data_IF_593549661557
#
_entry.id   IF_593549661557
#
_cell.length_a   1.000
_cell.length_b   1.000
_cell.length_c   1.000
_cell.angle_alpha   90.00
_cell.angle_beta   90.00
_cell.angle_gamma   90.00
#
_symmetry.space_group_name_H-M   'P 1'
#
loop_
_entity.id
_entity.type
_entity.pdbx_description
1 polymer ?
#
# COMPACT_ATOMS: atom_id res chain seq x y z
N UNK A 1 -2.39 -88.74 16.00
CA UNK A 1 -1.95 -88.54 17.59
C UNK A 1 -1.16 -86.76 17.45
N UNK A 2 -1.82 -85.97 18.21
CA UNK A 2 -1.31 -84.72 18.76
C UNK A 2 -0.98 -83.65 17.44
N UNK A 3 -1.41 -82.70 17.74
CA UNK A 3 -1.02 -80.86 17.77
C UNK A 3 -1.13 -80.82 18.94
N UNK A 4 -0.59 -79.12 19.87
CA UNK A 4 -0.07 -78.38 18.86
C UNK A 4 1.10 -77.50 19.13
N UNK A 5 1.68 -76.90 18.75
CA UNK A 5 2.31 -75.31 19.72
C UNK A 5 2.34 -74.53 18.33
N UNK A 6 1.79 -72.90 19.54
CA UNK A 6 1.54 -71.98 18.27
C UNK A 6 2.93 -71.02 19.21
N UNK A 7 3.08 -70.20 17.99
CA UNK A 7 4.35 -69.14 18.75
C UNK A 7 3.39 -67.75 17.27
N UNK A 8 2.82 -66.84 17.81
CA UNK A 8 2.20 -65.56 17.05
C UNK A 8 3.52 -64.83 17.40
N UNK A 9 3.95 -64.16 16.13
CA UNK A 9 5.04 -62.73 16.25
C UNK A 9 3.95 -61.60 16.73
N UNK A 10 4.80 -60.89 17.41
CA UNK A 10 3.38 -59.33 17.66
C UNK A 10 3.81 -58.66 16.43
N UNK A 11 2.57 -57.84 16.63
CA UNK A 11 2.30 -56.32 16.55
C UNK A 11 2.89 -55.71 17.16
N UNK A 12 3.46 -54.51 16.77
CA UNK A 12 3.44 -53.03 17.44
C UNK A 12 4.68 -52.17 16.55
N UNK A 13 4.13 -51.19 15.59
CA UNK A 13 4.73 -49.56 15.55
C UNK A 13 4.15 -48.75 14.97
N UNK A 14 3.27 -48.23 16.18
CA UNK A 14 2.77 -46.94 15.74
C UNK A 14 3.28 -46.00 15.38
N UNK A 15 3.79 -45.32 14.47
CA UNK A 15 4.32 -43.77 13.85
C UNK A 15 4.02 -42.79 14.63
N UNK A 16 5.39 -42.65 15.86
CA UNK A 16 5.00 -41.38 16.97
C UNK A 16 3.92 -39.94 16.36
N UNK A 17 2.98 -40.03 16.77
CA UNK A 17 2.11 -38.92 16.80
C UNK A 17 2.69 -38.14 17.68
N UNK A 18 3.72 -37.49 17.67
CA UNK A 18 4.16 -36.33 18.42
C UNK A 18 2.91 -35.33 18.65
N UNK A 19 2.78 -34.59 20.11
CA UNK A 19 1.39 -34.26 20.46
C UNK A 19 2.39 -32.59 20.42
N UNK A 20 2.32 -31.87 18.82
CA UNK A 20 3.34 -30.02 19.38
C UNK A 20 2.09 -29.41 19.96
N UNK A 21 2.41 -28.73 21.50
CA UNK A 21 1.75 -28.30 21.75
C UNK A 21 0.79 -27.35 20.77
N UNK A 22 -0.32 -26.61 20.83
CA UNK A 22 -1.29 -25.93 19.94
C UNK A 22 -1.22 -24.35 21.02
N UNK A 23 0.11 -23.91 20.46
CA UNK A 23 -0.26 -22.19 20.16
C UNK A 23 -1.35 -21.81 20.31
N UNK A 24 -1.90 -21.05 21.24
CA UNK A 24 -3.20 -20.38 21.66
C UNK A 24 -3.19 -19.67 19.80
N UNK A 25 -4.86 -20.08 19.20
CA UNK A 25 -5.11 -19.07 17.91
C UNK A 25 -5.21 -18.04 18.19
N UNK A 26 -4.34 -17.26 17.44
CA UNK A 26 -4.36 -15.74 18.34
C UNK A 26 -6.12 -15.18 17.33
N UNK A 27 -6.90 -15.14 17.97
CA UNK A 27 -8.16 -14.64 17.22
C UNK A 27 -7.96 -13.17 16.10
N UNK A 28 -7.82 -13.49 15.35
CA UNK A 28 -8.27 -12.64 14.08
C UNK A 28 -8.33 -10.82 14.48
N UNK A 29 -7.42 -10.38 15.21
CA UNK A 29 -7.95 -8.87 15.72
C UNK A 29 -7.94 -7.92 13.96
N UNK A 30 -9.31 -8.66 13.71
CA UNK A 30 -10.06 -7.62 12.70
C UNK A 30 -9.68 -6.12 13.22
N UNK A 31 -8.44 -5.63 12.29
CA UNK A 31 -8.36 -4.45 12.47
C UNK A 31 -9.12 -3.93 11.69
N UNK A 32 -10.45 -3.49 12.35
CA UNK A 32 -11.47 -2.42 12.13
C UNK A 32 -10.82 -1.09 11.46
N UNK A 33 -10.14 -1.06 10.59
CA UNK A 33 -9.80 0.07 9.45
C UNK A 33 -11.45 0.55 9.67
N UNK A 34 -11.12 2.02 10.74
CA UNK A 34 -11.90 2.68 10.61
C UNK A 34 -12.68 3.31 10.00
N UNK A 35 -13.55 3.30 9.27
CA UNK A 35 -13.99 3.60 7.80
C UNK A 35 -15.11 4.87 8.27
N UNK A 36 -14.50 5.91 8.48
CA UNK A 36 -14.87 7.17 8.63
C UNK A 36 -15.47 7.23 7.62
N UNK A 37 -16.77 6.64 7.28
CA UNK A 37 -17.19 6.89 6.12
C UNK A 37 -17.72 8.69 6.17
N UNK A 38 -17.17 8.76 5.26
CA UNK A 38 -17.79 9.91 4.39
C UNK A 38 -18.19 9.28 3.10
N UNK A 39 -19.38 9.54 2.53
CA UNK A 39 -19.47 8.46 1.43
C UNK A 39 -19.29 9.21 0.16
N UNK A 40 -18.14 9.23 -0.02
CA UNK A 40 -17.51 9.61 -0.85
C UNK A 40 -16.24 8.71 -1.58
N UNK A 41 -16.38 8.60 -2.61
CA UNK A 41 -14.83 8.03 -3.46
C UNK A 41 -13.83 8.76 -2.84
N UNK A 42 -12.92 7.95 -1.92
CA UNK A 42 -11.46 8.45 -1.86
C UNK A 42 -10.58 9.13 -3.20
N UNK A 43 -10.27 10.04 -2.81
CA UNK A 43 -9.56 10.82 -3.94
C UNK A 43 -8.00 11.05 -3.88
N UNK A 44 -7.81 10.70 -4.71
CA UNK A 44 -6.35 10.31 -5.03
C UNK A 44 -5.35 11.63 -6.42
N UNK A 45 -4.60 12.09 -5.86
CA UNK A 45 -3.68 13.17 -6.16
C UNK A 45 -2.83 12.17 -7.34
N UNK A 46 -2.93 11.93 -8.71
CA UNK A 46 -2.59 11.71 -9.76
C UNK A 46 -1.04 12.87 -10.27
N UNK A 47 0.13 12.47 -9.44
CA UNK A 47 1.56 13.18 -9.99
C UNK A 47 2.35 12.24 -11.18
N UNK A 48 2.40 12.94 -12.18
CA UNK A 48 2.70 12.49 -13.19
C UNK A 48 2.51 12.09 -14.73
N UNK A 49 3.11 11.61 -15.38
CA UNK A 49 2.36 11.57 -16.95
C UNK A 49 1.08 10.16 -16.81
N UNK A 50 0.39 10.18 -17.60
CA UNK A 50 -0.77 8.93 -17.59
C UNK A 50 -0.31 7.64 -17.67
N UNK A 51 -0.63 6.27 -16.67
CA UNK A 51 -0.17 5.38 -16.69
C UNK A 51 -0.42 4.55 -18.84
N UNK A 52 0.67 4.39 -19.12
CA UNK A 52 1.25 3.99 -20.69
C UNK A 52 1.17 2.21 -20.56
N UNK A 53 0.93 1.17 -19.66
CA UNK A 53 1.62 0.25 -19.85
C UNK A 53 0.37 -0.84 -19.21
N UNK A 54 -0.47 -0.40 -18.31
CA UNK A 54 -2.11 -0.67 -17.81
C UNK A 54 -3.05 -0.12 -17.39
N UNK A 55 -3.57 0.45 -18.92
CA UNK A 55 -4.56 1.29 -18.97
C UNK A 55 -5.75 0.83 -18.32
N UNK A 56 -6.52 -0.91 -18.24
CA UNK A 56 -7.10 -1.27 -17.77
C UNK A 56 -7.31 -1.30 -16.11
N UNK A 57 -5.92 -1.81 -15.35
CA UNK A 57 -5.50 -1.47 -13.70
C UNK A 57 -6.17 0.37 -13.31
N UNK A 58 -5.82 1.09 -14.59
CA UNK A 58 -5.79 2.54 -14.07
C UNK A 58 -7.29 2.38 -14.45
N UNK A 59 -7.71 1.93 -15.03
CA UNK A 59 -9.48 2.31 -15.73
C UNK A 59 -10.41 2.00 -14.09
N UNK A 60 -9.90 0.83 -13.72
CA UNK A 60 -10.45 -0.10 -13.06
C UNK A 60 -10.61 0.69 -11.34
N UNK A 61 -9.37 1.31 -11.50
CA UNK A 61 -8.95 2.49 -10.39
C UNK A 61 -9.41 4.16 -10.11
N UNK A 62 -10.30 4.62 -11.55
CA UNK A 62 -10.58 5.53 -11.48
C UNK A 62 -12.12 5.46 -11.74
N UNK A 63 -12.86 4.29 -11.54
CA UNK A 63 -14.51 4.00 -11.51
C UNK A 63 -14.20 4.05 -9.80
N UNK A 64 -13.67 3.51 -9.16
CA UNK A 64 -13.47 3.24 -7.53
C UNK A 64 -12.62 4.55 -7.04
N UNK A 65 -12.01 5.17 -7.10
CA UNK A 65 -11.23 6.50 -6.71
C UNK A 65 -11.77 7.73 -7.75
N UNK A 66 -11.56 9.05 -7.19
CA UNK A 66 -11.36 10.42 -7.79
C UNK A 66 -10.21 10.62 -7.41
N UNK A 67 -9.74 10.43 -9.39
CA UNK A 67 -8.00 10.84 -9.62
C UNK A 67 -8.08 12.08 -10.11
N UNK A 68 -7.20 12.78 -9.22
CA UNK A 68 -6.92 14.77 -9.85
C UNK A 68 -6.18 14.56 -9.92
N UNK A 69 -5.91 15.25 -11.43
CA UNK A 69 -4.73 15.18 -11.95
C UNK A 69 -4.15 16.45 -12.80
N UNK A 70 -3.31 17.24 -11.77
CA UNK A 70 -3.25 18.47 -12.30
C UNK A 70 -2.35 18.63 -13.53
N UNK A 71 -1.99 19.73 -14.14
CA UNK A 71 -1.53 19.97 -15.91
C UNK A 71 0.20 20.16 -15.13
N UNK A 72 1.01 20.16 -16.00
CA UNK A 72 2.36 20.39 -15.65
C UNK A 72 2.67 21.47 -15.44
N UNK A 73 2.23 22.46 -15.58
CA UNK A 73 2.54 23.32 -14.79
C UNK A 73 2.71 23.79 -13.41
N UNK A 74 0.96 23.47 -13.05
CA UNK A 74 0.86 23.32 -11.59
C UNK A 74 1.63 21.81 -10.67
N UNK A 75 2.48 21.28 -11.22
CA UNK A 75 3.41 19.84 -10.88
C UNK A 75 4.65 21.01 -10.77
N UNK A 76 5.02 22.25 -10.93
CA UNK A 76 6.48 22.71 -10.64
C UNK A 76 5.97 23.12 -9.23
N UNK A 77 7.36 22.91 -8.19
CA UNK A 77 7.49 22.86 -7.16
C UNK A 77 6.52 24.94 -6.37
N UNK A 78 7.12 25.45 -7.07
CA UNK A 78 6.57 27.16 -6.36
C UNK A 78 4.79 26.70 -6.46
N UNK A 79 4.07 26.58 -7.72
CA UNK A 79 2.82 26.17 -8.02
C UNK A 79 2.19 25.27 -7.25
N UNK A 80 2.92 23.83 -7.27
CA UNK A 80 2.43 23.08 -6.42
C UNK A 80 2.21 23.60 -5.05
N UNK A 81 3.73 23.70 -4.33
CA UNK A 81 2.97 24.64 -2.49
C UNK A 81 2.09 25.70 -2.71
N UNK A 82 2.00 26.82 -3.68
CA UNK A 82 0.92 27.53 -4.14
C UNK A 82 -0.95 26.68 -3.70
N UNK A 83 -0.72 25.86 -4.83
CA UNK A 83 -2.27 25.09 -4.79
C UNK A 83 -2.65 24.40 -3.69
N UNK A 84 -1.43 23.57 -3.28
CA UNK A 84 -1.23 23.09 -1.53
C UNK A 84 -2.00 24.07 -0.99
N UNK A 85 -1.48 25.03 -0.18
CA UNK A 85 -1.95 26.67 0.07
C UNK A 85 -3.28 27.40 0.23
N UNK A 86 -3.59 27.04 -1.44
CA UNK A 86 -5.09 27.37 -1.67
C UNK A 86 -5.73 26.42 -1.68
N UNK A 87 -5.89 24.83 -1.05
CA UNK A 87 -6.62 24.05 -1.53
C UNK A 87 -7.41 23.62 -2.63
N UNK A 88 -6.18 23.93 -3.72
CA UNK A 88 -6.89 23.80 -5.10
C UNK A 88 -7.66 22.61 -5.57
N UNK A 89 -6.86 21.64 -5.08
CA UNK A 89 -7.43 20.12 -5.28
C UNK A 89 -8.28 19.42 -4.21
N UNK A 90 -8.68 20.52 -2.78
CA UNK A 90 -9.27 19.93 -1.46
C UNK A 90 -8.70 18.99 -0.89
N UNK A 91 -9.03 18.22 0.04
CA UNK A 91 -8.75 17.21 0.47
C UNK A 91 -8.58 16.02 -0.34
N UNK A 92 -7.87 15.05 -0.17
CA UNK A 92 -7.22 14.04 -0.96
C UNK A 92 -6.72 12.92 0.19
N UNK A 93 -7.19 11.49 -0.24
CA UNK A 93 -6.56 10.49 1.27
C UNK A 93 -4.96 10.11 0.24
N UNK A 94 -4.60 10.06 -0.81
CA UNK A 94 -3.85 9.28 -1.10
C UNK A 94 -2.98 10.16 -2.45
N UNK A 95 -1.89 9.84 -2.34
CA UNK A 95 -1.04 10.54 -3.78
C UNK A 95 -0.46 9.15 -4.35
N UNK A 96 -0.58 9.36 -5.72
CA UNK A 96 -0.29 8.42 -6.65
C UNK A 96 0.77 8.50 -8.12
N UNK A 97 1.35 8.32 -7.85
CA UNK A 97 3.06 9.00 -8.54
C UNK A 97 3.31 7.40 -9.42
N UNK A 98 2.72 6.99 -10.52
CA UNK A 98 2.82 5.54 -11.73
C UNK A 98 4.30 5.52 -12.34
N UNK A 99 5.17 6.31 -12.74
CA UNK A 99 6.13 6.90 -13.10
C UNK A 99 7.40 7.77 -12.70
N UNK A 100 8.83 7.02 -12.62
CA UNK A 100 9.89 7.52 -11.38
C UNK A 100 10.38 8.87 -12.54
N UNK A 101 10.06 8.65 -13.82
CA UNK A 101 10.69 10.07 -14.73
C UNK A 101 10.42 10.92 -14.85
N UNK A 102 9.03 11.25 -14.25
CA UNK A 102 8.03 12.44 -14.51
C UNK A 102 7.24 12.47 -13.00
N UNK A 103 6.70 13.52 -12.84
CA UNK A 103 6.44 14.03 -11.48
C UNK A 103 7.14 14.29 -10.10
N UNK A 104 8.52 14.45 -10.70
CA UNK A 104 9.42 14.10 -10.09
C UNK A 104 9.79 16.45 -9.69
N UNK A 105 9.32 17.15 -10.47
CA UNK A 105 9.09 18.30 -11.12
C UNK A 105 8.76 19.25 -9.52
N UNK A 106 8.44 18.74 -8.60
CA UNK A 106 8.56 19.11 -7.76
C UNK A 106 9.69 19.37 -6.82
N UNK A 107 10.84 18.44 -7.60
CA UNK A 107 12.05 18.51 -6.79
C UNK A 107 12.28 17.46 -5.26
N UNK A 108 12.23 17.93 -3.89
CA UNK A 108 12.40 16.98 -3.11
C UNK A 108 11.23 17.13 -2.05
N UNK A 109 10.81 16.49 -1.52
CA UNK A 109 10.02 16.33 -0.35
C UNK A 109 10.15 16.45 0.78
N UNK A 110 10.48 17.60 1.03
CA UNK A 110 11.18 18.07 2.41
C UNK A 110 9.75 18.46 3.24
N UNK A 111 10.04 18.85 4.37
CA UNK A 111 9.29 19.12 5.78
C UNK A 111 8.34 20.33 5.14
N UNK A 112 8.87 21.10 4.59
CA UNK A 112 7.96 22.22 4.23
C UNK A 112 6.33 21.90 2.90
N UNK A 113 6.85 21.12 2.35
CA UNK A 113 6.43 20.43 1.16
C UNK A 113 4.58 19.32 1.70
N UNK A 114 5.38 18.39 2.84
CA UNK A 114 5.07 17.80 3.62
C UNK A 114 3.63 18.57 4.75
N UNK A 115 4.61 19.16 5.19
CA UNK A 115 3.43 19.99 5.78
C UNK A 115 2.15 20.45 5.72
N UNK A 116 2.25 20.83 4.23
CA UNK A 116 1.35 21.98 3.79
C UNK A 116 -0.35 20.30 3.31
N UNK A 117 0.65 19.39 3.03
CA UNK A 117 -0.31 18.18 2.82
C UNK A 117 -1.34 17.96 3.74
N UNK A 118 -2.59 17.79 3.30
CA UNK A 118 -4.00 18.00 3.74
C UNK A 118 -3.94 16.83 5.00
N UNK A 119 -4.48 16.62 6.22
CA UNK A 119 -4.32 15.88 7.46
C UNK A 119 -5.47 14.51 6.11
N UNK A 120 -5.85 14.44 5.66
CA UNK A 120 -6.72 13.12 4.99
C UNK A 120 -5.65 12.37 4.38
N UNK A 121 -3.92 12.81 4.02
CA UNK A 121 -3.41 11.98 2.90
C UNK A 121 -2.97 10.82 4.06
N UNK A 122 -3.17 9.21 4.04
CA UNK A 122 -2.72 8.37 4.48
C UNK A 122 -1.87 7.69 3.51
N UNK A 123 -1.69 7.90 2.44
CA UNK A 123 -0.93 6.25 1.15
C UNK A 123 -0.28 7.36 0.63
N UNK A 124 1.48 6.99 0.34
CA UNK A 124 2.17 7.80 -0.52
C UNK A 124 2.28 6.63 -1.70
N UNK A 125 1.95 6.06 -2.93
CA UNK A 125 2.31 5.59 -3.61
C UNK A 125 3.31 5.90 -4.91
N UNK A 126 4.74 5.46 -4.55
CA UNK A 126 5.14 6.06 -6.09
C UNK A 126 5.89 4.72 -6.70
N UNK A 127 5.67 4.87 -8.08
CA UNK A 127 7.16 3.89 -8.76
C UNK A 127 8.70 3.97 -8.86
N UNK A 128 9.18 3.17 -8.17
CA UNK A 128 10.84 3.07 -8.36
C UNK A 128 11.20 2.89 -7.07
N UNK A 129 12.54 2.46 -7.02
CA UNK A 129 13.17 1.54 -6.07
C UNK A 129 13.39 2.68 -5.19
N UNK A 130 13.85 4.00 -5.58
CA UNK A 130 14.35 5.26 -4.87
C UNK A 130 13.64 6.00 -4.12
N UNK A 131 13.94 6.28 -2.90
CA UNK A 131 13.27 7.57 -1.99
C UNK A 131 13.81 8.15 -2.03
N UNK A 132 15.13 8.85 -2.52
CA UNK A 132 15.98 9.54 -1.95
C UNK A 132 16.06 10.88 -2.13
N UNK A 133 14.80 11.61 -3.06
CA UNK A 133 14.19 11.97 -2.87
C UNK A 133 12.45 12.65 -2.56
N UNK A 134 12.54 11.79 -1.41
CA UNK A 134 11.43 11.55 -0.29
C UNK A 134 12.09 11.62 1.20
N UNK A 135 11.38 12.69 2.15
CA UNK A 135 11.42 12.65 3.56
C UNK A 135 10.95 11.35 3.83
N UNK A 136 10.90 10.10 3.94
CA UNK A 136 9.98 8.92 4.11
C UNK A 136 10.23 8.98 6.35
N UNK A 137 11.02 9.27 6.76
CA UNK A 137 10.49 9.04 8.27
C UNK A 137 9.11 10.72 8.23
N UNK A 138 9.24 11.89 8.07
CA UNK A 138 7.92 12.71 8.18
C UNK A 138 7.12 12.42 7.22
N UNK A 139 7.06 11.57 6.25
CA UNK A 139 5.77 11.41 5.32
C UNK A 139 5.32 9.73 6.15
N UNK A 140 6.45 8.96 7.28
CA UNK A 140 5.82 7.92 7.62
C UNK A 140 5.26 8.41 9.42
N UNK A 141 5.69 9.67 9.75
CA UNK A 141 5.04 10.03 10.91
C UNK A 141 3.68 10.77 10.75
N UNK A 142 3.21 10.94 9.47
CA UNK A 142 2.00 11.62 9.12
C UNK A 142 1.04 10.18 8.47
N UNK A 143 1.96 9.44 7.68
CA UNK A 143 0.84 8.20 6.88
C UNK A 143 1.75 6.92 6.94
N UNK A 144 0.79 6.21 6.37
CA UNK A 144 1.59 4.48 6.09
C UNK A 144 2.03 5.01 4.65
N UNK A 145 3.07 4.18 4.53
CA UNK A 145 4.30 4.60 3.11
C UNK A 145 3.83 3.30 2.78
N UNK A 146 3.23 2.95 1.71
CA UNK A 146 3.35 1.89 0.79
C UNK A 146 3.99 1.87 -0.74
N UNK A 147 4.73 1.20 -0.18
CA UNK A 147 5.89 0.98 -1.92
C UNK A 147 5.63 -0.47 -2.52
N UNK A 148 5.04 0.30 -4.28
CA UNK A 148 4.74 -0.78 -4.95
C UNK A 148 6.30 -1.11 -5.67
N UNK A 149 6.00 -2.56 -5.61
CA UNK A 149 7.28 -2.99 -6.10
C UNK A 149 7.54 -2.66 -7.84
N UNK A 150 8.09 -2.46 -8.57
CA UNK A 150 8.10 -1.89 -9.75
C UNK A 150 8.29 -3.36 -11.37
N UNK A 151 8.00 -4.66 -10.54
CA UNK A 151 7.57 -5.53 -10.86
C UNK A 151 6.31 -5.99 -10.94
N UNK A 152 5.60 -5.67 -12.39
CA UNK A 152 4.03 -5.98 -12.78
C UNK A 152 4.53 -6.40 -13.67
N UNK A 153 4.86 -8.24 -13.82
CA UNK A 153 5.43 -8.44 -14.79
C UNK A 153 3.97 -9.17 -15.79
#
# INVERSE_FOLDING_TARGET
>A
MAEPTNTPVPASTPRATSPAPQLPFISQGSLSIRSSMTSSKPRVLHIGDPVKYNPETYLRFSIQCEVIRPPTEERQRPEFIKALKEKRWGDFDAIFRPFWGTGGEMGKWDQELISLLPQSVKVFASAGAGFDWADTKLLGERGELTQLPADIR
#
